data_IF_955536500929
#
_entry.id   IF_955536500929
#
_cell.length_a   1.000
_cell.length_b   1.000
_cell.length_c   1.000
_cell.angle_alpha   90.00
_cell.angle_beta   90.00
_cell.angle_gamma   90.00
#
_symmetry.space_group_name_H-M   'P 1'
#
loop_
_entity.id
_entity.type
_entity.pdbx_description
1 polymer ?
#
# COMPACT_ATOMS: atom_id res chain seq x y z
N UNK A 1 7.64 -6.29 2.54
CA UNK A 1 7.37 -5.32 1.33
C UNK A 1 7.83 -3.84 2.15
N UNK A 2 8.86 -3.54 1.56
CA UNK A 2 9.46 -2.03 2.08
C UNK A 2 8.46 -1.10 1.93
N UNK A 3 7.96 -0.23 2.47
CA UNK A 3 6.36 0.61 2.76
C UNK A 3 7.26 1.82 3.49
N UNK A 4 6.24 3.47 2.95
CA UNK A 4 6.41 4.42 3.59
C UNK A 4 4.75 4.78 3.68
N UNK A 5 4.41 5.26 4.64
CA UNK A 5 3.03 5.95 5.06
C UNK A 5 3.30 7.49 5.75
N UNK A 6 2.47 8.43 5.18
CA UNK A 6 2.54 9.82 5.87
C UNK A 6 1.32 10.40 5.92
N UNK A 7 0.75 11.37 6.32
CA UNK A 7 -0.53 12.11 6.37
C UNK A 7 -0.01 13.74 5.43
N UNK A 8 -0.76 13.61 4.76
CA UNK A 8 -0.62 14.69 3.51
C UNK A 8 -0.94 16.19 4.32
N UNK A 9 -0.83 17.03 3.72
CA UNK A 9 -1.54 18.10 4.36
C UNK A 9 -2.74 18.58 4.22
N UNK A 10 -3.66 18.38 3.54
CA UNK A 10 -5.28 17.46 3.45
C UNK A 10 -5.76 16.44 4.49
N UNK A 11 -4.46 15.93 5.11
CA UNK A 11 -5.39 15.02 5.87
C UNK A 11 -5.54 13.71 5.75
N UNK A 12 -5.38 13.59 4.61
CA UNK A 12 -5.74 11.86 4.11
C UNK A 12 -4.08 11.46 3.96
N UNK A 13 -4.09 9.75 4.52
CA UNK A 13 -3.22 9.25 4.63
C UNK A 13 -2.68 8.62 3.03
N UNK A 14 -1.49 8.45 3.02
CA UNK A 14 -0.82 8.14 1.78
C UNK A 14 0.29 6.65 2.13
N UNK A 15 -0.17 5.87 1.18
CA UNK A 15 0.59 4.91 1.66
C UNK A 15 1.17 3.95 0.48
N UNK A 16 2.97 3.95 0.30
CA UNK A 16 3.59 3.93 -0.51
C UNK A 16 4.46 2.74 -0.25
N UNK A 17 4.00 1.29 -1.49
CA UNK A 17 4.44 0.16 -0.78
C UNK A 17 5.31 -0.59 -2.31
N UNK A 18 7.06 -1.20 -2.51
CA UNK A 18 7.92 -1.78 -3.54
C UNK A 18 7.21 -3.31 -3.21
N UNK A 19 6.73 -4.13 -4.17
CA UNK A 19 7.22 -5.41 -4.12
C UNK A 19 8.70 -5.40 -5.22
N UNK A 20 9.35 -5.76 -3.87
CA UNK A 20 10.75 -6.45 -4.42
C UNK A 20 11.15 -7.62 -5.02
N UNK A 21 10.44 -8.28 -4.93
CA UNK A 21 10.78 -9.57 -5.00
C UNK A 21 10.09 -9.74 -6.73
N UNK A 22 10.39 -11.23 -6.87
CA UNK A 22 10.33 -11.49 -8.18
C UNK A 22 9.00 -12.26 -8.38
N UNK A 23 8.74 -12.25 -7.48
CA UNK A 23 7.13 -12.77 -7.51
C UNK A 23 5.77 -11.61 -6.78
N UNK A 24 4.70 -11.85 -7.64
CA UNK A 24 3.53 -11.45 -7.34
C UNK A 24 3.25 -11.15 -5.95
N UNK A 25 2.82 -10.08 -4.98
CA UNK A 25 2.87 -10.34 -3.81
C UNK A 25 1.75 -9.46 -3.36
N UNK A 26 0.67 -10.21 -1.90
CA UNK A 26 -0.44 -9.62 -2.04
C UNK A 26 -0.10 -8.36 -0.59
N UNK A 27 -0.32 -6.90 -0.47
CA UNK A 27 -0.55 -6.54 0.46
C UNK A 27 -2.05 -6.12 1.24
N UNK A 28 -1.92 -6.07 2.53
CA UNK A 28 -2.90 -6.28 3.33
C UNK A 28 -3.14 -4.10 4.08
N UNK A 29 -4.51 -3.99 3.29
CA UNK A 29 -4.18 -2.21 3.56
C UNK A 29 -5.25 -2.56 4.35
N UNK A 30 -4.99 -2.00 6.29
CA UNK A 30 -6.23 -1.96 6.86
C UNK A 30 -6.06 0.07 7.06
N UNK A 31 -7.56 0.13 6.88
CA UNK A 31 -8.21 1.46 6.93
C UNK A 31 -9.49 1.33 7.44
N UNK A 32 -9.13 2.67 8.85
CA UNK A 32 -10.21 2.75 9.89
C UNK A 32 -11.78 2.74 9.23
N UNK A 33 -12.76 1.97 9.96
CA UNK A 33 -13.42 2.34 9.34
C UNK A 33 -14.15 0.60 8.03
N UNK A 34 -13.40 0.25 7.72
CA UNK A 34 -13.60 -0.66 6.44
C UNK A 34 -12.80 -1.75 6.38
N UNK A 35 -13.60 -2.90 5.69
CA UNK A 35 -12.81 -4.04 5.74
C UNK A 35 -11.89 -4.61 5.24
N UNK A 36 -10.63 -4.91 5.71
CA UNK A 36 -9.08 -4.82 5.14
C UNK A 36 -9.20 -5.43 3.54
N UNK A 37 -8.67 -4.62 3.27
CA UNK A 37 -8.37 -4.25 1.70
C UNK A 37 -7.29 -5.22 1.00
N UNK A 38 -7.49 -5.87 0.27
CA UNK A 38 -6.15 -6.87 -0.15
C UNK A 38 -5.73 -6.25 -2.01
N UNK A 39 -4.48 -5.76 -2.27
CA UNK A 39 -3.86 -5.65 -3.30
C UNK A 39 -3.04 -6.17 -3.82
N UNK A 40 -2.94 -6.82 -4.96
CA UNK A 40 -1.80 -7.33 -5.51
C UNK A 40 -0.93 -7.05 -6.17
N UNK A 41 0.49 -6.85 -6.29
CA UNK A 41 1.94 -6.11 -6.68
C UNK A 41 2.62 -6.97 -7.38
N UNK A 42 2.26 -6.75 -8.85
CA UNK A 42 3.21 -7.23 -9.66
C UNK A 42 5.02 -7.50 -9.46
N UNK A 43 5.85 -8.66 -9.42
CA UNK A 43 7.06 -8.45 -9.62
C UNK A 43 7.87 -7.07 -10.05
N UNK A 44 8.52 -6.06 -8.80
CA UNK A 44 9.25 -5.04 -8.79
C UNK A 44 8.31 -3.87 -9.17
N UNK A 45 7.18 -4.04 -8.69
CA UNK A 45 5.89 -3.09 -8.93
C UNK A 45 5.69 -2.20 -7.79
N UNK A 46 5.79 -0.72 -7.96
CA UNK A 46 5.23 0.35 -6.66
C UNK A 46 3.64 0.33 -6.16
N UNK A 47 3.41 0.53 -5.57
CA UNK A 47 1.72 0.90 -5.32
C UNK A 47 1.55 2.34 -4.69
N UNK A 48 0.98 2.67 -4.84
CA UNK A 48 0.23 4.03 -4.00
C UNK A 48 -0.95 4.16 -3.60
N UNK A 49 -1.24 4.08 -2.45
CA UNK A 49 -2.87 3.93 -1.80
C UNK A 49 -3.24 5.60 -0.70
N UNK A 50 -4.26 6.05 -1.04
CA UNK A 50 -5.00 7.16 -0.53
C UNK A 50 -5.94 6.73 -0.01
N UNK A 51 -6.65 7.38 1.31
CA UNK A 51 -7.63 7.34 1.61
C UNK A 51 -7.73 8.46 2.83
#
# INVERSE_FOLDING_TARGET
MPNVAFKSPGGRIVLIVLNKSAQPRSVALAIPGNPVIQACLNPGAAGTFVW
#
